data_IF_158816350719
#
_entry.id   IF_158816350719
#
_cell.length_a   1.000
_cell.length_b   1.000
_cell.length_c   1.000
_cell.angle_alpha   90.00
_cell.angle_beta   90.00
_cell.angle_gamma   90.00
#
_symmetry.space_group_name_H-M   'P 1'
#
loop_
_entity.id
_entity.type
_entity.pdbx_description
1 polymer ?
#
# COMPACT_ATOMS: atom_id res chain seq x y z
N UNK A 1 -18.97 -54.96 28.94
CA UNK A 1 -18.52 -56.05 28.14
C UNK A 1 -19.00 -55.18 26.32
N UNK A 2 -17.99 -54.37 26.09
CA UNK A 2 -17.86 -54.50 24.78
C UNK A 2 -18.76 -54.41 23.50
N UNK A 3 -18.40 -53.00 22.66
CA UNK A 3 -18.38 -52.82 21.95
C UNK A 3 -20.18 -52.73 20.93
N UNK A 4 -19.72 -51.30 20.26
CA UNK A 4 -19.97 -50.71 19.01
C UNK A 4 -19.91 -49.46 18.92
N UNK A 5 -18.44 -49.26 18.67
CA UNK A 5 -17.92 -47.66 17.92
C UNK A 5 -18.41 -47.98 16.77
N UNK A 6 -19.51 -46.71 16.16
CA UNK A 6 -19.90 -46.95 14.89
C UNK A 6 -19.08 -45.89 14.32
N UNK A 7 -18.22 -46.11 13.45
CA UNK A 7 -17.20 -45.34 12.75
C UNK A 7 -17.79 -44.44 11.95
N UNK A 8 -18.24 -43.09 11.88
CA UNK A 8 -18.50 -41.88 11.59
C UNK A 8 -17.19 -41.41 10.72
N UNK A 9 -16.81 -41.72 9.63
CA UNK A 9 -15.92 -41.21 8.65
C UNK A 9 -16.78 -40.23 7.95
N UNK A 10 -16.93 -39.05 8.25
CA UNK A 10 -17.43 -38.06 7.84
C UNK A 10 -16.45 -37.10 7.64
N UNK A 11 -16.00 -36.71 6.15
CA UNK A 11 -14.68 -36.28 5.16
C UNK A 11 -14.65 -34.98 5.45
N UNK A 12 -13.19 -34.85 6.21
CA UNK A 12 -12.49 -34.25 6.59
C UNK A 12 -11.60 -33.44 5.54
N UNK A 13 -12.50 -33.46 3.93
CA UNK A 13 -11.69 -32.93 3.30
C UNK A 13 -12.20 -31.50 2.68
N UNK A 14 -13.27 -31.18 3.06
CA UNK A 14 -14.08 -29.97 2.17
C UNK A 14 -14.03 -28.90 3.21
N UNK A 15 -13.16 -28.67 4.67
CA UNK A 15 -13.53 -27.53 5.41
C UNK A 15 -11.97 -26.49 5.24
N UNK A 16 -10.63 -27.46 4.44
CA UNK A 16 -9.54 -26.48 4.42
C UNK A 16 -9.16 -25.94 2.84
N UNK A 17 -10.44 -26.24 2.28
CA UNK A 17 -9.97 -25.31 0.99
C UNK A 17 -10.42 -24.16 0.37
N UNK A 18 -10.89 -23.36 1.94
CA UNK A 18 -11.11 -22.06 1.90
C UNK A 18 -10.31 -21.07 2.62
N UNK A 19 -8.77 -21.57 1.99
CA UNK A 19 -7.66 -20.71 2.18
C UNK A 19 -6.33 -20.31 1.38
N UNK A 20 -6.97 -20.74 0.13
CA UNK A 20 -6.24 -20.45 -1.24
C UNK A 20 -6.39 -20.52 -2.12
N UNK A 21 -6.52 -18.87 -1.78
CA UNK A 21 -6.56 -17.59 -2.50
C UNK A 21 -6.87 -16.12 -1.69
N UNK A 22 -5.56 -15.93 -0.88
CA UNK A 22 -5.49 -15.20 -0.38
C UNK A 22 -4.14 -14.43 -1.84
N UNK A 23 -5.05 -13.56 -2.32
CA UNK A 23 -4.22 -12.95 -3.66
C UNK A 23 -3.23 -12.31 -2.80
N UNK A 24 -2.36 -12.32 -2.59
CA UNK A 24 -1.40 -11.28 -2.33
C UNK A 24 -1.11 -9.95 -2.90
N UNK A 25 -1.96 -9.29 -2.59
CA UNK A 25 -1.78 -8.23 -3.70
C UNK A 25 -0.35 -7.20 -3.06
N UNK A 26 0.68 -7.71 -4.50
CA UNK A 26 1.75 -6.87 -4.01
C UNK A 26 1.99 -5.49 -4.31
N UNK A 27 1.22 -4.68 -3.55
CA UNK A 27 1.34 -3.37 -4.13
C UNK A 27 2.73 -2.44 -4.06
N UNK A 28 3.50 -2.45 -4.99
CA UNK A 28 4.89 -2.38 -5.70
C UNK A 28 4.77 -0.79 -6.16
N UNK A 29 5.23 0.37 -5.78
CA UNK A 29 4.83 1.81 -5.95
C UNK A 29 6.55 2.06 -6.65
N UNK A 30 7.04 2.98 -7.77
CA UNK A 30 8.04 3.38 -7.88
C UNK A 30 8.20 4.81 -7.40
N UNK A 31 9.10 5.33 -6.78
CA UNK A 31 9.61 6.73 -6.23
C UNK A 31 10.78 7.13 -6.78
N UNK A 32 10.70 8.57 -6.89
CA UNK A 32 12.06 9.39 -6.67
C UNK A 32 12.19 10.45 -5.78
N UNK A 33 13.05 10.52 -5.29
CA UNK A 33 13.93 11.25 -4.05
C UNK A 33 13.56 12.88 -4.44
N UNK A 34 13.07 13.36 -3.45
CA UNK A 34 12.86 15.05 -4.04
C UNK A 34 13.73 15.61 -2.99
N UNK A 35 14.73 16.25 -4.15
CA UNK A 35 15.51 17.04 -3.73
C UNK A 35 15.26 18.87 -2.85
N UNK A 36 14.03 19.34 -3.90
CA UNK A 36 13.52 20.39 -3.29
C UNK A 36 12.61 20.49 -2.57
N UNK A 37 12.47 21.44 -1.54
CA UNK A 37 11.35 21.48 -1.01
C UNK A 37 10.24 22.75 -0.76
N UNK A 38 9.21 22.78 -0.84
CA UNK A 38 8.50 23.66 -0.62
C UNK A 38 7.09 23.99 -1.69
N UNK A 39 6.56 25.10 -1.44
CA UNK A 39 5.06 25.59 -2.11
C UNK A 39 4.95 25.21 -4.05
N UNK A 40 6.26 26.19 -3.94
CA UNK A 40 6.34 26.05 -5.46
C UNK A 40 6.41 25.06 -6.51
N UNK A 41 7.32 24.29 -5.85
CA UNK A 41 7.64 22.66 -6.21
C UNK A 41 6.56 22.10 -6.53
N UNK A 42 5.80 21.68 -5.26
CA UNK A 42 4.75 20.82 -5.21
C UNK A 42 3.89 21.38 -5.91
N UNK A 43 3.53 22.44 -6.47
CA UNK A 43 2.66 22.90 -7.46
C UNK A 43 3.02 22.51 -8.49
N UNK A 44 3.87 22.69 -8.91
CA UNK A 44 4.83 22.08 -10.28
C UNK A 44 4.92 20.34 -10.32
N UNK A 45 4.78 19.83 -9.83
CA UNK A 45 5.18 18.52 -9.59
C UNK A 45 3.66 17.58 -9.67
N UNK A 46 2.61 18.77 -9.24
CA UNK A 46 1.42 17.81 -9.34
C UNK A 46 0.96 18.57 -10.68
N UNK A 47 1.62 19.48 -11.16
CA UNK A 47 0.67 19.68 -12.46
C UNK A 47 1.32 18.98 -13.41
N UNK A 48 3.06 18.25 -13.50
CA UNK A 48 3.33 17.36 -14.45
C UNK A 48 2.87 16.05 -13.99
N UNK A 49 1.55 15.93 -13.36
CA UNK A 49 1.43 14.20 -13.03
C UNK A 49 2.04 13.53 -11.87
N UNK A 50 2.58 14.42 -10.91
CA UNK A 50 3.80 13.77 -9.93
C UNK A 50 2.71 14.07 -8.71
N UNK A 51 2.99 13.02 -7.83
CA UNK A 51 2.46 13.15 -6.18
C UNK A 51 3.58 13.39 -5.04
N UNK A 52 3.57 14.36 -4.51
CA UNK A 52 4.34 15.05 -3.29
C UNK A 52 4.24 13.77 -2.20
N UNK A 53 5.09 13.39 -1.33
CA UNK A 53 5.02 11.71 -0.44
C UNK A 53 5.56 12.50 0.47
N UNK A 54 5.35 11.76 1.56
CA UNK A 54 6.24 11.76 2.81
C UNK A 54 6.38 10.40 3.68
N UNK A 55 7.79 9.88 3.45
CA UNK A 55 7.82 8.42 4.28
C UNK A 55 8.19 8.99 5.92
N UNK A 56 7.62 8.69 6.68
CA UNK A 56 8.51 8.56 8.20
C UNK A 56 8.06 7.84 8.92
N UNK A 57 8.51 7.36 10.34
CA UNK A 57 8.87 6.67 11.11
C UNK A 57 9.60 5.46 11.70
N UNK A 58 9.92 4.65 12.90
CA UNK A 58 10.57 3.83 13.28
C UNK A 58 11.80 4.43 13.37
N UNK A 59 12.13 5.51 14.04
CA UNK A 59 12.71 6.75 14.31
C UNK A 59 13.83 7.05 13.78
N UNK A 60 13.67 6.58 12.37
CA UNK A 60 14.58 7.39 10.94
C UNK A 60 13.47 8.57 10.84
N UNK A 61 15.02 9.32 9.99
CA UNK A 61 14.60 10.75 9.42
C UNK A 61 13.38 10.37 8.30
N UNK A 62 13.01 11.28 8.21
CA UNK A 62 11.29 12.11 7.11
C UNK A 62 12.14 11.91 5.82
N UNK A 63 11.73 11.18 4.97
CA UNK A 63 12.08 10.84 3.60
C UNK A 63 11.30 11.20 2.72
N UNK A 64 11.49 12.83 1.89
CA UNK A 64 10.44 13.06 0.57
C UNK A 64 10.74 12.78 -0.10
N UNK A 65 9.32 12.29 -0.90
CA UNK A 65 9.50 11.22 -2.16
C UNK A 65 8.50 11.92 -3.27
N UNK A 66 8.86 11.52 -4.20
CA UNK A 66 7.84 11.96 -5.61
C UNK A 66 7.39 10.39 -6.21
N UNK A 67 5.82 10.74 -6.16
CA UNK A 67 4.99 9.07 -6.90
C UNK A 67 4.42 9.44 -8.28
N UNK A 68 4.43 8.29 -9.23
CA UNK A 68 3.28 8.68 -10.12
C UNK A 68 1.95 9.07 -9.86
N UNK A 69 1.27 9.65 -10.48
CA UNK A 69 0.09 9.81 -9.36
C UNK A 69 -1.00 9.10 -10.56
N UNK A 70 -1.05 8.35 -11.55
CA UNK A 70 -1.82 7.14 -12.31
C UNK A 70 -1.73 5.89 -11.69
N UNK A 71 -0.28 5.87 -10.91
CA UNK A 71 -0.07 4.20 -9.93
C UNK A 71 -0.65 4.95 -8.68
N UNK A 72 -0.15 5.81 -8.11
CA UNK A 72 -0.98 5.89 -6.61
C UNK A 72 -2.85 5.65 -6.99
N UNK A 73 -3.13 6.51 -7.62
CA UNK A 73 -4.64 6.72 -8.12
C UNK A 73 -5.45 5.13 -8.15
N UNK A 74 -4.79 4.21 -9.24
CA UNK A 74 -5.07 2.88 -9.23
C UNK A 74 -5.06 1.90 -7.99
N UNK A 75 -4.03 2.42 -7.37
CA UNK A 75 -3.34 1.67 -6.04
C UNK A 75 -4.36 1.73 -5.39
N UNK A 76 -5.05 2.97 -4.78
CA UNK A 76 -5.93 3.59 -4.00
C UNK A 76 -7.92 3.03 -4.65
N UNK A 77 -7.64 2.67 -6.14
CA UNK A 77 -9.56 1.54 -6.03
C UNK A 77 -9.14 0.49 -5.59
N UNK A 78 -8.70 -0.17 -5.14
CA UNK A 78 -8.45 -1.67 -4.17
C UNK A 78 -8.28 -1.02 -2.79
N UNK A 79 -10.04 -1.51 -2.19
CA UNK A 79 -9.49 -0.88 -0.56
C UNK A 79 -8.57 -1.78 -0.08
N UNK A 80 -7.51 -2.97 -0.32
CA UNK A 80 -7.36 -3.80 0.73
C UNK A 80 -5.48 -2.57 0.53
N UNK A 81 -5.11 -1.74 0.49
CA UNK A 81 -3.95 -0.51 -0.30
C UNK A 81 -4.44 0.10 0.56
N UNK A 82 -5.66 0.38 1.74
CA UNK A 82 -5.59 0.90 2.71
C UNK A 82 -4.58 0.43 4.45
N UNK A 83 -4.78 -1.45 4.47
CA UNK A 83 -4.53 -1.79 4.81
C UNK A 83 -3.29 -2.55 4.91
N UNK A 84 -2.85 -2.82 3.67
CA UNK A 84 -1.90 -3.75 3.35
C UNK A 84 -0.10 -3.05 3.28
N UNK A 85 0.44 -3.55 3.43
CA UNK A 85 2.12 -3.20 3.31
C UNK A 85 2.44 -2.73 1.98
N UNK A 86 2.62 -1.64 1.48
CA UNK A 86 3.29 -1.45 0.54
C UNK A 86 4.97 -1.23 0.32
N UNK A 87 4.99 -1.81 -0.49
CA UNK A 87 6.42 -1.79 -1.27
C UNK A 87 6.73 -0.14 -2.20
N UNK A 88 7.64 0.36 -1.30
CA UNK A 88 8.04 1.52 -2.58
C UNK A 88 9.24 1.40 -2.41
N UNK A 89 9.73 1.67 -3.63
CA UNK A 89 11.59 1.62 -4.34
C UNK A 89 11.31 2.57 -4.72
N UNK A 90 12.81 3.14 -3.86
CA UNK A 90 13.14 4.54 -4.15
C UNK A 90 14.18 4.28 -4.54
N UNK A 91 15.08 4.67 -5.95
CA UNK A 91 16.06 4.24 -7.08
C UNK A 91 16.99 3.28 -6.06
N UNK A 92 16.42 1.94 -6.55
CA UNK A 92 16.86 0.65 -6.13
C UNK A 92 16.99 0.58 -4.09
N UNK A 93 16.29 1.67 -3.96
CA UNK A 93 16.02 1.12 -2.42
C UNK A 93 14.65 0.51 -1.63
N UNK A 94 14.32 -0.66 -1.26
CA UNK A 94 13.11 -1.03 -1.67
C UNK A 94 12.88 -0.53 0.42
N UNK A 95 12.09 0.08 0.69
CA UNK A 95 11.48 0.57 1.74
C UNK A 95 9.78 -0.44 2.25
N UNK A 96 9.31 -1.10 2.88
CA UNK A 96 8.06 -1.11 3.41
C UNK A 96 7.19 0.01 4.16
N UNK A 97 6.34 0.17 3.87
CA UNK A 97 5.54 1.24 4.13
C UNK A 97 4.09 0.96 4.27
N UNK A 98 3.18 1.74 5.20
CA UNK A 98 1.83 1.33 5.15
C UNK A 98 1.16 3.14 5.19
N UNK A 99 0.05 3.71 4.37
CA UNK A 99 -0.26 4.52 4.20
C UNK A 99 -0.79 5.47 5.76
N UNK A 100 -0.49 6.28 5.63
CA UNK A 100 -1.07 6.68 7.33
C UNK A 100 -1.98 8.08 6.97
N UNK A 101 -2.04 8.69 5.35
CA UNK A 101 -3.32 9.72 5.47
C UNK A 101 -3.19 9.95 3.80
N UNK A 102 -3.90 10.18 2.93
CA UNK A 102 -3.81 10.68 1.58
C UNK A 102 -5.04 12.06 1.53
N UNK A 103 -4.40 12.79 0.96
CA UNK A 103 -4.95 14.30 0.68
C UNK A 103 -5.30 13.74 -0.98
N UNK A 104 -6.72 13.74 -0.75
CA UNK A 104 -7.20 14.35 -2.40
C UNK A 104 -7.82 15.53 -2.42
N UNK A 105 -8.37 16.06 -3.78
CA UNK A 105 -9.15 16.98 -4.07
C UNK A 105 -10.43 17.03 -3.72
N UNK A 106 -10.55 18.02 -3.57
CA UNK A 106 -12.13 18.22 -3.00
C UNK A 106 -13.30 17.60 -4.10
N UNK A 107 -12.71 18.06 -4.89
CA UNK A 107 -14.02 17.34 -6.06
C UNK A 107 -13.84 16.87 -7.56
N UNK A 108 -12.38 16.95 -7.96
CA UNK A 108 -11.47 15.96 -8.85
C UNK A 108 -10.94 14.47 -8.03
N UNK A 109 -11.01 13.79 -9.09
CA UNK A 109 -10.22 12.37 -9.03
C UNK A 109 -8.67 12.79 -8.54
N UNK A 110 -7.94 13.71 -8.37
CA UNK A 110 -6.51 13.62 -7.90
C UNK A 110 -6.22 13.57 -6.08
N UNK A 111 -5.06 13.20 -6.34
CA UNK A 111 -4.12 13.33 -5.24
C UNK A 111 -3.71 13.94 -4.82
N UNK A 112 -3.49 14.64 -3.68
CA UNK A 112 -2.78 15.72 -3.44
C UNK A 112 -1.21 15.23 -2.46
N UNK A 113 -1.54 15.13 -1.84
CA UNK A 113 -0.53 14.37 -0.83
C UNK A 113 -0.68 13.38 -0.75
N UNK A 114 0.23 12.25 -0.12
CA UNK A 114 0.17 11.01 0.79
C UNK A 114 1.57 10.58 1.74
N UNK A 115 1.30 10.88 2.90
CA UNK A 115 1.37 10.44 3.90
C UNK A 115 1.76 8.61 4.49
N UNK A 116 3.03 8.22 4.55
CA UNK A 116 3.38 6.83 4.54
C UNK A 116 3.76 6.96 5.85
N UNK A 117 3.59 5.76 6.68
CA UNK A 117 4.92 5.24 7.74
C UNK A 117 5.33 3.92 7.33
N UNK A 118 6.54 3.76 8.06
CA UNK A 118 7.34 2.43 8.29
C UNK A 118 6.93 1.93 8.75
N UNK A 119 6.63 0.32 8.25
CA UNK A 119 5.71 -0.77 8.66
C UNK A 119 6.67 -1.65 9.42
#
# INVERSE_FOLDING_TARGET
>A
MIRKFFKIKINFKYTFLRFKEIKMTEFTLHAELKTETGTGVSRRLRKAGKVPAIIYGNGSEATSITLDHNKILHATENKAFYTATVTIDINGKTESVKIKALQRHPYKPKILHADFVRA
#
